data_IF_208601294172
#
_entry.id   IF_208601294172
#
_cell.length_a   1.000
_cell.length_b   1.000
_cell.length_c   1.000
_cell.angle_alpha   90.00
_cell.angle_beta   90.00
_cell.angle_gamma   90.00
#
_symmetry.space_group_name_H-M   'P 1'
#
loop_
_entity.id
_entity.type
_entity.pdbx_description
1 polymer ?
#
# COMPACT_ATOMS: atom_id res chain seq x y z
N UNK A 1 -13.04 0.54 -28.56
CA UNK A 1 -12.94 1.04 -26.76
C UNK A 1 -12.97 0.27 -25.82
N UNK A 2 -12.44 -1.14 -25.72
CA UNK A 2 -12.58 -1.60 -24.67
C UNK A 2 -12.96 -0.99 -23.00
N UNK A 3 -13.58 -1.02 -22.15
CA UNK A 3 -14.12 -0.05 -21.09
C UNK A 3 -13.31 -0.84 -20.45
N UNK A 4 -12.25 0.09 -19.52
CA UNK A 4 -10.91 -0.50 -18.22
C UNK A 4 -11.95 -0.79 -17.30
N UNK A 5 -12.59 -2.07 -16.67
CA UNK A 5 -12.55 -2.28 -15.38
C UNK A 5 -12.20 -1.71 -14.44
N UNK A 6 -12.89 -0.61 -13.83
CA UNK A 6 -11.95 -0.36 -12.33
C UNK A 6 -12.31 -0.60 -10.91
N UNK A 7 -11.82 -0.21 -10.34
CA UNK A 7 -12.54 -0.42 -8.62
C UNK A 7 -11.30 0.14 -7.60
N UNK A 8 -12.18 1.13 -6.85
CA UNK A 8 -11.12 1.92 -5.63
C UNK A 8 -10.47 1.10 -5.01
N UNK A 9 -9.46 1.83 -4.49
CA UNK A 9 -8.34 1.15 -3.82
C UNK A 9 -9.11 1.02 -2.30
N UNK A 10 -9.78 1.95 -1.75
CA UNK A 10 -10.50 1.63 -0.62
C UNK A 10 -11.43 -0.17 -0.79
N UNK A 11 -11.93 0.04 -1.82
CA UNK A 11 -13.12 -1.21 -2.08
C UNK A 11 -12.50 -2.49 -2.36
N UNK A 12 -11.32 -2.05 -2.71
CA UNK A 12 -9.75 -3.39 -2.82
C UNK A 12 -9.71 -3.81 -1.63
N UNK A 13 -9.69 -3.20 -0.82
CA UNK A 13 -8.97 -3.42 0.73
C UNK A 13 -9.73 -4.22 1.31
N UNK A 14 -11.12 -3.70 1.73
CA UNK A 14 -11.84 -3.83 1.95
C UNK A 14 -12.78 -5.41 1.03
N UNK A 15 -12.27 -6.03 0.15
CA UNK A 15 -12.26 -7.17 -0.22
C UNK A 15 -10.63 -7.97 0.16
N UNK A 16 -9.72 -7.14 0.22
CA UNK A 16 -8.77 -8.06 1.42
C UNK A 16 -9.43 -8.38 3.12
N UNK A 17 -10.02 -7.32 3.56
CA UNK A 17 -10.01 -7.79 4.73
C UNK A 17 -11.49 -8.54 5.18
N UNK A 18 -12.46 -8.97 3.64
CA UNK A 18 -13.27 -10.06 3.83
C UNK A 18 -12.58 -11.33 3.58
N UNK A 19 -11.59 -11.55 3.10
CA UNK A 19 -10.88 -12.55 2.74
C UNK A 19 -10.21 -13.37 3.80
N UNK A 20 -9.89 -12.68 4.90
CA UNK A 20 -9.02 -13.01 5.96
C UNK A 20 -9.53 -12.42 7.31
N UNK A 21 -9.42 -13.21 8.09
CA UNK A 21 -9.89 -13.18 10.00
C UNK A 21 -8.87 -12.41 9.85
N UNK A 22 -7.69 -12.94 10.08
CA UNK A 22 -6.26 -12.13 10.81
C UNK A 22 -5.42 -11.57 9.41
N UNK A 23 -5.15 -10.27 9.25
CA UNK A 23 -3.80 -9.40 8.75
C UNK A 23 -3.01 -8.72 9.29
N UNK A 24 -1.60 -9.07 9.62
CA UNK A 24 -0.54 -8.84 10.24
C UNK A 24 -0.15 -7.41 9.39
N UNK A 25 -0.22 -7.71 8.04
CA UNK A 25 0.53 -6.22 7.69
C UNK A 25 -0.18 -6.28 6.25
N UNK A 26 -0.63 -5.21 5.69
CA UNK A 26 -0.99 -4.86 3.96
C UNK A 26 -0.12 -3.83 3.65
N UNK A 27 0.88 -4.28 3.09
CA UNK A 27 1.99 -3.22 2.51
C UNK A 27 1.23 -3.32 0.43
N UNK A 28 2.36 -1.72 -0.30
CA UNK A 28 1.76 -1.31 -1.42
C UNK A 28 3.03 -0.60 -1.88
N UNK A 29 3.76 -1.56 -2.89
CA UNK A 29 4.97 -1.30 -3.41
C UNK A 29 4.42 -0.62 -4.74
N UNK A 30 4.80 0.43 -5.23
CA UNK A 30 4.41 1.00 -6.27
C UNK A 30 5.16 1.55 -7.55
N UNK A 31 4.80 1.42 -8.91
CA UNK A 31 6.06 2.09 -9.98
C UNK A 31 4.67 2.94 -10.85
N UNK A 32 5.33 3.36 -12.03
CA UNK A 32 4.33 4.37 -12.67
C UNK A 32 3.09 3.70 -13.04
N UNK A 33 3.21 2.89 -13.19
CA UNK A 33 1.89 1.74 -13.94
C UNK A 33 1.31 0.90 -12.84
N UNK A 34 2.24 0.78 -12.02
CA UNK A 34 1.74 -1.11 -11.65
C UNK A 34 1.59 -0.76 -9.74
N UNK A 35 0.59 -1.48 -9.37
CA UNK A 35 0.77 -1.58 -7.79
C UNK A 35 0.68 -2.48 -7.77
N UNK A 36 1.71 -3.50 -6.46
CA UNK A 36 1.36 -4.66 -6.13
C UNK A 36 1.53 -4.58 -4.33
N UNK A 37 0.39 -5.36 -3.84
CA UNK A 37 -0.11 -5.66 -3.03
C UNK A 37 0.04 -6.55 -2.51
N UNK A 38 0.71 -6.71 -1.06
CA UNK A 38 0.98 -7.59 -0.23
C UNK A 38 0.44 -7.67 0.96
N UNK A 39 -0.10 -9.00 1.24
CA UNK A 39 -0.86 -9.12 2.46
C UNK A 39 -0.10 -10.10 3.51
N UNK A 40 0.60 -10.15 4.66
CA UNK A 40 0.74 -10.77 5.49
C UNK A 40 -0.05 -11.39 6.54
N UNK A 41 -0.44 -12.83 6.19
CA UNK A 41 -1.45 -13.63 6.75
C UNK A 41 -1.00 -15.05 7.52
N UNK A 42 -1.28 -15.46 8.52
CA UNK A 42 -1.15 -17.22 8.86
C UNK A 42 -2.44 -17.77 7.64
N UNK A 43 -2.86 -17.09 7.09
CA UNK A 43 -3.87 -17.64 6.57
C UNK A 43 -3.57 -18.18 4.64
N UNK A 44 -2.63 -17.54 4.55
CA UNK A 44 -2.39 -17.91 3.08
C UNK A 44 -2.27 -19.60 3.00
N UNK A 45 -2.55 -20.00 1.22
CA UNK A 45 -2.48 -21.26 1.59
C UNK A 45 -1.42 -21.67 0.59
N UNK A 46 -0.22 -21.04 0.56
CA UNK A 46 1.21 -20.86 0.36
C UNK A 46 1.81 -19.92 0.50
N UNK A 47 3.34 -19.85 0.68
CA UNK A 47 4.16 -19.34 0.69
C UNK A 47 3.90 -17.98 0.20
N UNK A 48 3.49 -17.75 -0.98
CA UNK A 48 3.05 -16.85 -1.99
C UNK A 48 2.18 -17.43 -2.36
N UNK A 49 0.71 -16.22 -2.44
CA UNK A 49 -0.55 -16.71 -2.85
C UNK A 49 -0.99 -15.23 -3.52
N UNK A 50 -1.15 -15.76 -4.91
CA UNK A 50 -1.68 -14.76 -6.31
C UNK A 50 -4.01 -14.69 -5.48
N UNK A 51 -4.29 -13.75 -5.33
CA UNK A 51 -5.83 -12.89 -5.31
C UNK A 51 -6.39 -12.80 -6.34
N UNK A 52 -7.42 -13.49 -6.68
CA UNK A 52 -7.96 -13.16 -7.65
C UNK A 52 -9.19 -12.79 -6.83
N UNK A 53 -9.62 -10.92 -6.26
CA UNK A 53 -10.30 -10.36 -5.35
C UNK A 53 -11.87 -10.04 -6.58
N UNK A 54 -11.47 -9.05 -7.84
CA UNK A 54 -12.07 -8.30 -8.44
C UNK A 54 -12.32 -8.56 -9.65
N UNK A 55 -12.65 -8.66 -10.59
CA UNK A 55 -13.15 -8.64 -12.49
C UNK A 55 -12.32 -7.06 -12.99
N UNK A 56 -12.25 -6.21 -12.11
CA UNK A 56 -11.22 -4.68 -12.62
C UNK A 56 -9.65 -5.29 -13.31
N UNK A 57 -8.90 -4.51 -13.97
CA UNK A 57 -7.95 -4.76 -14.26
C UNK A 57 -7.05 -3.34 -13.65
N UNK A 58 -7.99 -2.33 -13.07
CA UNK A 58 -6.90 -1.25 -12.49
C UNK A 58 -7.97 -1.11 -11.32
N UNK A 59 -6.59 -0.23 -10.59
CA UNK A 59 -7.45 0.48 -8.99
C UNK A 59 -7.20 2.31 -9.78
N UNK A 60 -8.02 2.58 -9.00
CA UNK A 60 -8.10 4.26 -8.97
C UNK A 60 -7.81 4.46 -7.32
N UNK A 61 -7.05 5.62 -7.59
CA UNK A 61 -6.84 6.02 -6.68
C UNK A 61 -6.66 7.86 -6.54
N UNK A 62 -7.69 8.28 -5.71
CA UNK A 62 -7.55 9.86 -5.55
C UNK A 62 -6.28 10.74 -4.90
N UNK A 63 -5.22 10.99 -5.78
CA UNK A 63 -4.51 11.83 -5.39
C UNK A 63 -4.82 13.16 -4.83
N UNK A 64 -5.99 14.04 -4.79
CA UNK A 64 -6.36 14.95 -4.78
C UNK A 64 -6.32 15.84 -5.59
N UNK A 65 -5.65 15.24 -6.87
CA UNK A 65 -5.06 15.91 -8.02
C UNK A 65 -6.77 15.88 -9.31
N UNK A 66 -7.04 16.65 -10.16
CA UNK A 66 -8.26 16.87 -11.35
C UNK A 66 -8.40 15.60 -11.45
N UNK A 67 -7.72 14.84 -11.95
CA UNK A 67 -7.91 13.13 -12.35
C UNK A 67 -7.44 12.52 -11.21
N UNK A 68 -8.17 10.99 -10.95
CA UNK A 68 -7.56 10.19 -10.21
C UNK A 68 -6.85 9.28 -10.55
N UNK A 69 -5.57 8.34 -10.19
CA UNK A 69 -4.60 8.12 -10.98
C UNK A 69 -5.45 6.13 -11.24
N UNK A 70 -4.81 6.06 -12.38
CA UNK A 70 -5.53 4.86 -12.55
C UNK A 70 -4.16 3.41 -12.65
N UNK A 71 -4.03 2.65 -11.81
CA UNK A 71 -2.88 1.73 -12.41
C UNK A 71 -3.51 0.15 -12.60
N UNK A 72 -2.39 -0.67 -13.34
CA UNK A 72 -2.79 -2.12 -13.21
C UNK A 72 -2.13 -2.60 -11.55
N UNK A 73 -2.69 -3.31 -11.01
CA UNK A 73 -2.63 -4.43 -9.56
C UNK A 73 -2.19 -5.63 -9.84
N UNK A 74 -2.02 -6.29 -8.66
CA UNK A 74 -2.09 -7.72 -8.35
C UNK A 74 -1.56 -7.57 -6.87
N UNK A 75 -2.62 -8.53 -6.01
CA UNK A 75 -2.63 -9.03 -4.59
C UNK A 75 -1.63 -10.45 -4.87
N UNK A 76 -1.07 -10.55 -3.54
CA UNK A 76 -0.66 -11.72 -3.20
C UNK A 76 -0.97 -11.57 -1.69
N UNK A 77 -1.40 -12.77 -1.30
CA UNK A 77 -1.00 -13.12 0.31
C UNK A 77 -0.18 -13.84 0.63
N UNK A 78 0.58 -13.95 1.85
CA UNK A 78 2.14 -14.48 2.00
C UNK A 78 2.15 -14.39 3.34
N UNK A 79 2.83 -15.93 3.77
CA UNK A 79 2.96 -16.55 4.97
C UNK A 79 4.64 -15.50 5.67
N UNK A 80 5.50 -15.02 5.03
CA UNK A 80 5.93 -14.56 5.06
C UNK A 80 5.85 -13.50 6.53
N UNK A 81 7.22 -13.19 7.29
CA UNK A 81 7.13 -12.42 8.25
C UNK A 81 6.61 -10.54 7.53
N UNK A 82 5.87 -9.72 8.42
CA UNK A 82 5.62 -8.22 7.94
C UNK A 82 7.05 -7.36 8.25
N UNK A 83 7.04 -6.13 8.15
CA UNK A 83 8.13 -5.57 8.72
C UNK A 83 8.99 -4.88 7.07
N UNK A 84 8.37 -4.46 5.80
CA UNK A 84 8.46 -3.93 5.03
C UNK A 84 9.38 -2.73 4.96
N UNK A 85 9.94 -2.10 4.45
CA UNK A 85 10.83 -1.05 4.40
C UNK A 85 9.99 -0.23 3.96
N UNK A 86 9.61 1.10 4.77
CA UNK A 86 9.16 2.50 4.09
C UNK A 86 9.71 3.13 3.84
N UNK A 87 10.01 3.43 1.75
CA UNK A 87 10.08 4.15 1.03
C UNK A 87 9.94 4.88 0.33
N UNK A 88 10.09 5.49 -0.46
CA UNK A 88 9.49 6.52 -1.96
C UNK A 88 8.67 5.73 -2.84
N UNK A 89 8.68 4.17 -2.76
CA UNK A 89 7.99 3.48 -3.52
C UNK A 89 7.47 2.34 -2.83
N UNK A 90 7.28 2.42 -1.66
CA UNK A 90 6.76 1.34 -0.66
C UNK A 90 6.16 2.13 0.45
N UNK A 91 4.82 1.36 0.71
CA UNK A 91 3.92 2.29 1.62
C UNK A 91 3.19 0.63 2.28
N UNK A 92 3.03 0.82 3.43
CA UNK A 92 2.66 -0.19 4.65
C UNK A 92 1.12 0.58 4.89
N UNK A 93 -0.03 0.04 4.36
CA UNK A 93 -1.29 0.74 4.11
C UNK A 93 -2.02 0.19 5.75
N UNK A 94 -1.40 -0.58 6.52
CA UNK A 94 -2.32 -1.42 7.28
C UNK A 94 -1.11 -2.46 8.30
N UNK A 95 -1.13 -2.04 9.48
CA UNK A 95 -0.30 -2.98 10.01
C UNK A 95 -0.84 -3.40 11.77
N UNK A 96 -1.36 -4.10 12.29
CA UNK A 96 -2.14 -4.63 13.91
C UNK A 96 -1.01 -4.51 14.25
N UNK A 97 -1.67 -4.84 15.71
CA UNK A 97 -1.15 -3.88 17.00
C UNK A 97 -0.22 -4.86 17.83
N UNK A 98 -0.55 -6.31 17.40
CA UNK A 98 0.02 -7.61 17.74
C UNK A 98 1.63 -7.63 17.18
N UNK A 99 1.58 -7.04 15.98
CA UNK A 99 2.91 -7.21 15.07
C UNK A 99 4.46 -6.70 16.26
N UNK A 100 4.87 -7.71 16.94
CA UNK A 100 6.16 -7.66 17.43
C UNK A 100 7.16 -6.36 16.96
N UNK A 101 7.21 -5.64 17.77
CA UNK A 101 8.35 -4.37 17.22
C UNK A 101 8.44 -3.82 16.61
N UNK A 102 7.28 -3.17 15.73
CA UNK A 102 6.89 -2.10 14.99
C UNK A 102 5.54 -1.48 15.44
N UNK A 103 5.13 0.13 15.21
CA UNK A 103 4.28 0.54 15.94
C UNK A 103 3.14 0.29 14.75
N UNK A 104 2.07 0.22 15.12
CA UNK A 104 0.56 -0.32 14.38
C UNK A 104 0.21 0.86 13.17
N UNK A 105 -0.35 0.62 12.12
CA UNK A 105 -0.69 1.63 11.75
C UNK A 105 -2.26 1.21 10.93
N UNK A 106 -3.11 2.41 11.31
CA UNK A 106 -4.24 2.15 10.89
C UNK A 106 -4.81 2.29 9.37
N UNK A 107 -5.44 1.99 9.03
CA UNK A 107 -5.78 2.00 7.49
C UNK A 107 -6.07 3.07 6.50
N UNK A 108 -7.11 3.41 7.37
CA UNK A 108 -6.86 5.24 6.59
C UNK A 108 -5.86 6.03 6.52
N UNK A 109 -5.02 5.94 7.90
CA UNK A 109 -3.78 6.51 8.14
C UNK A 109 -2.62 5.94 6.96
N UNK A 110 -2.57 4.63 6.45
CA UNK A 110 -1.83 4.54 5.74
C UNK A 110 -2.37 4.55 4.36
N UNK A 111 -3.36 4.87 4.06
CA UNK A 111 -4.37 4.74 2.84
C UNK A 111 -3.54 6.66 2.49
N UNK A 112 -3.97 7.42 3.44
CA UNK A 112 -3.62 8.54 3.42
C UNK A 112 -1.90 8.69 3.05
N UNK A 113 -1.16 8.55 3.64
CA UNK A 113 0.40 7.74 3.48
C UNK A 113 0.31 7.58 2.07
N UNK A 114 0.04 6.74 1.21
CA UNK A 114 0.14 6.10 -0.12
C UNK A 114 -0.46 7.38 -0.76
N UNK A 115 -1.94 7.80 -0.90
CA UNK A 115 -2.20 9.17 -1.80
C UNK A 115 -1.30 10.26 -1.93
N UNK A 116 -0.37 10.67 -0.60
CA UNK A 116 0.60 11.67 -0.41
C UNK A 116 2.04 11.16 -1.49
N UNK A 117 2.19 10.06 -1.00
CA UNK A 117 3.11 9.54 -1.82
C UNK A 117 3.32 9.80 -3.28
N UNK A 118 1.76 8.78 -3.66
CA UNK A 118 1.66 9.02 -4.95
C UNK A 118 1.34 10.28 -5.52
N UNK A 119 0.92 11.59 -4.94
CA UNK A 119 0.73 12.66 -5.52
C UNK A 119 2.22 13.01 -5.35
N UNK A 120 3.00 12.65 -4.92
CA UNK A 120 4.99 13.55 -4.80
C UNK A 120 5.00 14.36 -3.52
N UNK A 121 4.07 13.86 -2.57
CA UNK A 121 4.09 14.88 -0.91
C UNK A 121 4.73 13.76 -0.43
N UNK A 122 6.02 14.73 0.52
CA UNK A 122 6.07 13.55 1.53
C UNK A 122 4.91 13.29 2.82
N UNK A 123 4.41 11.88 3.48
CA UNK A 123 3.59 11.95 4.21
C UNK A 123 4.36 12.39 5.97
N UNK A 124 5.45 12.87 5.83
CA UNK A 124 5.46 13.29 7.06
C UNK A 124 5.87 14.96 6.87
N UNK A 125 6.47 15.49 6.37
CA UNK A 125 6.62 16.93 6.28
C UNK A 125 5.86 17.85 5.40
N UNK A 126 4.78 16.81 4.89
CA UNK A 126 3.92 17.67 4.08
C UNK A 126 4.64 18.52 2.75
N UNK A 127 5.41 18.15 2.08
CA UNK A 127 6.47 19.34 1.17
C UNK A 127 6.47 18.19 0.21
N UNK A 128 6.05 19.13 -1.62
CA UNK A 128 6.04 18.53 -2.25
C UNK A 128 7.56 18.20 -3.16
N UNK A 129 7.72 17.09 -3.00
CA UNK A 129 9.14 16.78 -3.23
C UNK A 129 9.44 15.75 -3.87
N UNK A 130 10.75 15.57 -4.53
CA UNK A 130 10.87 14.32 -5.14
C UNK A 130 11.39 13.45 -4.36
N UNK A 131 10.40 12.31 -4.19
CA UNK A 131 10.77 11.55 -2.69
C UNK A 131 11.59 10.64 -2.76
N UNK A 132 12.21 10.00 -4.28
CA UNK A 132 13.66 9.23 -3.91
C UNK A 132 14.62 10.20 -3.51
N UNK A 133 14.82 11.23 -3.67
CA UNK A 133 15.94 12.07 -3.41
C UNK A 133 15.73 12.31 -1.50
N UNK A 134 14.53 12.82 -1.54
CA UNK A 134 14.17 13.02 -0.30
C UNK A 134 14.23 11.71 0.70
N UNK A 135 14.06 10.87 0.26
CA UNK A 135 13.91 8.88 1.33
C UNK A 135 15.67 8.94 1.08
N UNK A 136 16.71 9.43 0.61
CA UNK A 136 18.11 9.05 0.30
C UNK A 136 18.50 9.50 1.57
N UNK A 137 19.18 8.57 1.85
CA UNK A 137 20.54 8.40 3.22
C UNK A 137 19.74 8.72 4.64
N UNK A 138 18.79 8.21 5.27
CA UNK A 138 18.31 8.20 6.72
C UNK A 138 17.34 9.27 6.33
N UNK A 139 17.13 9.55 5.62
CA UNK A 139 16.61 11.13 6.07
C UNK A 139 15.22 11.23 7.32
N UNK A 140 15.23 12.56 7.99
CA UNK A 140 14.79 12.15 9.41
C UNK A 140 12.79 11.56 8.58
N UNK A 141 12.77 12.22 7.56
CA UNK A 141 11.33 11.61 7.32
C UNK A 141 11.09 10.37 6.87
N UNK A 142 12.16 9.84 6.13
CA UNK A 142 11.74 8.47 6.19
C UNK A 142 12.00 7.17 7.87
N UNK A 143 12.72 8.33 8.79
CA UNK A 143 13.12 7.32 10.05
C UNK A 143 11.77 7.38 10.88
N UNK A 144 11.20 8.63 11.01
CA UNK A 144 9.83 9.34 11.11
C UNK A 144 8.28 8.25 10.68
N UNK A 145 8.81 7.58 9.63
CA UNK A 145 7.52 6.62 9.10
C UNK A 145 7.90 5.43 9.53
N UNK A 146 8.97 5.19 9.87
CA UNK A 146 9.29 3.52 10.52
C UNK A 146 9.29 3.51 12.02
N UNK A 147 9.30 4.88 12.90
CA UNK A 147 8.25 4.78 14.06
C UNK A 147 7.28 4.91 13.49
#
# INVERSE_FOLDING_TARGET
MERTNTIQIESLIEKINNRFDDIAEIHVAHSPSLLHITVHTGEAESVEQHLDLTSADEVTIDTGEANPLSLSFFVTATLFAPGHLQNSTETTVYKAEDVRGAEPCELDTGIERLRKKLAGICPICEEEVNLRDHYTGRSPCQEAEML
#
